data_IF_134683726902
#
_entry.id   IF_134683726902
#
_cell.length_a   1.000
_cell.length_b   1.000
_cell.length_c   1.000
_cell.angle_alpha   90.00
_cell.angle_beta   90.00
_cell.angle_gamma   90.00
#
_symmetry.space_group_name_H-M   'P 1'
#
loop_
_entity.id
_entity.type
_entity.pdbx_description
1 polymer ?
#
# COMPACT_ATOMS: atom_id res chain seq x y z
N UNK A 1 50.76 49.17 89.51
CA UNK A 1 49.43 48.72 89.58
C UNK A 1 48.86 48.37 87.99
N UNK A 2 48.87 49.83 87.22
CA UNK A 2 48.42 50.01 85.90
C UNK A 2 49.48 49.17 84.54
N UNK A 3 50.65 48.67 85.43
CA UNK A 3 51.55 48.58 84.33
C UNK A 3 51.02 46.55 84.00
N UNK A 4 50.66 46.43 85.00
CA UNK A 4 50.09 44.80 84.97
C UNK A 4 48.94 44.66 84.42
N UNK A 5 48.14 45.52 84.62
CA UNK A 5 47.13 45.08 84.15
C UNK A 5 46.53 45.49 82.99
N UNK A 6 47.71 46.22 82.15
CA UNK A 6 47.75 46.75 80.59
C UNK A 6 48.62 45.58 79.92
N UNK A 7 49.58 44.74 80.59
CA UNK A 7 49.90 43.82 80.30
C UNK A 7 49.17 42.29 79.98
N UNK A 8 47.84 42.86 81.25
CA UNK A 8 46.99 41.36 81.03
C UNK A 8 45.93 41.45 80.24
N UNK A 9 45.75 42.79 79.74
CA UNK A 9 44.53 42.86 78.83
C UNK A 9 45.50 42.76 77.26
N UNK A 10 46.58 42.93 77.12
CA UNK A 10 46.71 42.87 76.18
C UNK A 10 47.56 40.93 75.89
N UNK A 11 47.61 40.78 76.76
CA UNK A 11 47.78 39.07 76.40
C UNK A 11 46.74 38.74 76.66
N UNK A 12 45.30 38.84 76.98
CA UNK A 12 43.97 38.67 76.38
C UNK A 12 43.60 38.46 75.48
N UNK A 13 44.09 40.10 74.81
CA UNK A 13 43.55 39.95 73.02
C UNK A 13 44.55 39.18 72.35
N UNK A 14 45.89 38.67 72.91
CA UNK A 14 46.29 37.97 71.80
C UNK A 14 46.12 36.29 71.97
N UNK A 15 45.51 35.88 72.91
CA UNK A 15 44.82 35.40 72.96
C UNK A 15 43.66 34.95 72.68
N UNK A 16 42.68 36.03 72.38
CA UNK A 16 41.50 35.97 71.58
C UNK A 16 41.93 35.77 70.11
N UNK A 17 43.35 36.09 69.72
CA UNK A 17 43.67 36.58 67.91
C UNK A 17 43.96 34.95 67.90
N UNK A 18 44.01 34.15 69.00
CA UNK A 18 44.77 32.46 68.62
C UNK A 18 43.33 31.91 68.53
N UNK A 19 42.17 32.30 69.05
CA UNK A 19 40.97 31.69 68.30
C UNK A 19 40.31 31.96 67.35
N UNK A 20 40.79 32.99 67.10
CA UNK A 20 40.38 33.62 65.66
C UNK A 20 41.09 32.94 64.55
N UNK A 21 41.88 32.98 64.98
CA UNK A 21 42.89 32.24 63.72
C UNK A 21 42.78 30.94 63.65
N UNK A 22 42.07 30.14 64.55
CA UNK A 22 42.17 28.43 64.27
C UNK A 22 40.42 28.77 63.74
N UNK A 23 39.81 29.18 64.39
CA UNK A 23 38.58 29.66 63.40
C UNK A 23 38.53 29.78 62.05
N UNK A 24 39.54 30.80 61.26
CA UNK A 24 39.49 31.14 60.59
C UNK A 24 40.45 29.73 59.30
N UNK A 25 41.03 29.16 60.50
CA UNK A 25 41.81 27.95 59.71
C UNK A 25 40.90 26.77 59.15
N UNK A 26 39.45 26.75 60.12
CA UNK A 26 38.81 25.93 60.12
C UNK A 26 37.88 26.23 59.31
N UNK A 27 37.37 27.32 59.04
CA UNK A 27 36.41 27.63 57.96
C UNK A 27 37.29 27.72 56.14
N UNK A 28 38.51 27.96 56.72
CA UNK A 28 39.70 28.02 55.54
C UNK A 28 39.17 26.50 54.77
N UNK A 29 39.68 25.55 55.64
CA UNK A 29 39.51 23.88 55.11
C UNK A 29 38.10 23.86 54.78
N UNK A 30 37.32 23.92 55.78
CA UNK A 30 35.21 24.03 55.41
C UNK A 30 35.23 24.43 53.47
N UNK A 31 36.00 25.71 53.65
CA UNK A 31 35.82 26.31 52.16
C UNK A 31 36.56 25.35 51.25
N UNK A 32 37.71 24.83 50.92
CA UNK A 32 38.36 23.72 50.34
C UNK A 32 37.71 22.65 49.92
N UNK A 33 36.94 22.04 51.27
CA UNK A 33 36.26 20.62 51.34
C UNK A 33 35.17 21.12 50.35
N UNK A 34 33.89 22.18 50.57
CA UNK A 34 33.47 22.47 49.75
C UNK A 34 33.06 22.89 48.32
N UNK A 35 34.94 23.41 48.33
CA UNK A 35 35.12 23.99 46.58
C UNK A 35 35.69 22.31 46.03
N UNK A 36 35.84 21.46 46.44
CA UNK A 36 35.82 20.44 46.23
C UNK A 36 34.95 19.55 45.64
N UNK A 37 33.82 19.16 46.98
CA UNK A 37 32.80 18.86 46.32
C UNK A 37 32.34 19.35 45.20
N UNK A 38 32.03 20.34 44.83
CA UNK A 38 31.33 21.36 44.19
C UNK A 38 32.07 21.19 42.73
N UNK A 39 33.27 21.13 42.91
CA UNK A 39 34.21 20.55 41.82
C UNK A 39 33.50 19.41 41.29
N UNK A 40 33.93 18.26 42.05
CA UNK A 40 33.40 17.07 41.54
C UNK A 40 32.03 17.07 40.92
N UNK A 41 31.04 17.61 41.49
CA UNK A 41 29.28 17.43 41.34
C UNK A 41 29.12 18.52 40.36
N UNK A 42 29.93 19.77 39.43
CA UNK A 42 30.13 20.10 38.23
C UNK A 42 30.76 19.02 37.21
N UNK A 43 31.68 18.23 37.75
CA UNK A 43 32.28 17.43 36.49
C UNK A 43 31.32 16.03 36.32
N UNK A 44 30.92 15.65 37.44
CA UNK A 44 29.81 14.78 37.17
C UNK A 44 28.59 15.18 36.21
N UNK A 45 27.93 16.50 36.50
CA UNK A 45 26.88 17.03 35.72
C UNK A 45 27.42 17.27 34.44
N UNK A 46 28.53 17.59 33.95
CA UNK A 46 29.15 17.93 32.95
C UNK A 46 29.20 16.79 31.65
N UNK A 47 29.43 15.76 32.46
CA UNK A 47 29.98 14.25 31.97
C UNK A 47 28.32 13.81 32.07
N UNK A 48 27.55 14.26 32.67
CA UNK A 48 26.25 13.33 32.36
C UNK A 48 25.08 14.01 30.89
N UNK A 49 25.64 15.09 31.22
CA UNK A 49 25.32 16.59 30.18
C UNK A 49 25.72 15.97 29.13
N UNK A 50 27.05 15.35 28.97
CA UNK A 50 27.65 15.34 27.96
C UNK A 50 26.94 13.53 27.01
N UNK A 51 27.37 13.12 27.91
CA UNK A 51 26.42 11.64 27.72
C UNK A 51 25.14 11.90 27.04
N UNK A 52 24.24 12.20 27.90
CA UNK A 52 22.92 12.43 27.30
C UNK A 52 22.68 13.38 26.04
N UNK A 53 23.64 14.07 25.52
CA UNK A 53 23.51 14.91 24.19
C UNK A 53 24.45 13.82 23.28
N UNK A 54 25.01 13.21 23.55
CA UNK A 54 25.77 12.36 23.15
C UNK A 54 24.43 10.96 22.92
N UNK A 55 23.99 10.40 23.24
CA UNK A 55 22.83 9.29 23.11
C UNK A 55 21.65 10.20 22.89
N UNK A 56 21.33 11.33 22.76
CA UNK A 56 20.45 12.14 21.95
C UNK A 56 20.91 12.30 20.53
N UNK A 57 22.22 13.13 20.00
CA UNK A 57 22.38 12.78 19.00
C UNK A 57 22.41 11.23 17.93
N UNK A 58 22.44 10.11 18.90
CA UNK A 58 22.88 9.28 18.11
C UNK A 58 21.20 8.47 17.52
N UNK A 59 20.43 8.93 18.92
CA UNK A 59 18.74 8.70 19.01
C UNK A 59 18.65 9.92 17.35
N UNK A 60 19.16 10.71 17.18
CA UNK A 60 18.51 11.25 16.46
C UNK A 60 18.95 11.08 15.09
N UNK A 61 20.14 10.46 14.89
CA UNK A 61 21.14 10.01 13.75
C UNK A 61 20.30 8.26 13.26
N UNK A 62 19.74 7.35 14.13
CA UNK A 62 19.47 6.40 14.09
C UNK A 62 17.60 6.85 13.21
N UNK A 63 16.83 7.51 14.34
CA UNK A 63 15.56 8.05 13.64
C UNK A 63 16.01 8.22 12.25
N UNK A 64 16.49 9.21 11.72
CA UNK A 64 16.62 9.99 10.78
C UNK A 64 17.09 8.37 9.81
N UNK A 65 18.38 7.87 9.87
CA UNK A 65 18.39 6.60 8.69
C UNK A 65 17.16 5.57 8.91
N UNK A 66 16.51 5.79 9.73
CA UNK A 66 15.27 4.05 10.21
C UNK A 66 13.83 5.40 9.16
N UNK A 67 14.07 6.32 9.32
CA UNK A 67 13.03 7.52 8.05
C UNK A 67 13.50 7.10 6.77
N UNK A 68 14.59 7.08 6.53
CA UNK A 68 15.59 7.59 5.03
C UNK A 68 15.24 5.75 4.62
N UNK A 69 15.65 4.90 5.28
CA UNK A 69 15.66 3.34 5.11
C UNK A 69 13.62 2.99 4.21
N UNK A 70 13.37 3.54 5.98
CA UNK A 70 11.74 2.81 5.19
C UNK A 70 11.08 3.87 4.26
N UNK A 71 11.34 5.44 3.77
CA UNK A 71 10.81 5.87 2.78
C UNK A 71 11.26 5.43 1.10
N UNK A 72 12.85 4.60 1.72
CA UNK A 72 13.38 4.09 0.52
C UNK A 72 12.42 2.71 0.03
N UNK A 73 12.70 1.84 1.10
CA UNK A 73 11.88 0.57 0.68
C UNK A 73 10.19 0.94 0.04
N UNK A 74 9.87 1.83 1.39
CA UNK A 74 8.33 2.29 0.47
C UNK A 74 8.34 3.12 -0.84
N UNK A 75 9.58 3.62 -1.28
CA UNK A 75 9.79 3.49 -2.70
C UNK A 75 9.51 2.94 -3.33
N UNK A 76 10.40 2.03 -3.11
CA UNK A 76 11.09 0.58 -3.81
C UNK A 76 9.63 -0.19 -4.15
N UNK A 77 9.14 -0.81 -3.08
CA UNK A 77 7.31 -1.04 -3.23
C UNK A 77 6.78 -0.71 -4.01
N UNK A 78 6.47 0.58 -3.86
CA UNK A 78 5.57 1.22 -4.96
C UNK A 78 6.19 0.78 -6.09
N UNK A 79 7.57 1.23 -6.11
CA UNK A 79 7.69 1.11 -8.04
C UNK A 79 7.70 0.08 -8.62
N UNK A 80 8.04 -1.23 -7.47
CA UNK A 80 7.11 -2.21 -7.83
C UNK A 80 6.27 -3.02 -8.27
N UNK A 81 5.31 -2.47 -7.69
CA UNK A 81 3.96 -2.31 -7.57
C UNK A 81 3.64 -1.60 -8.73
N UNK A 82 3.90 -0.38 -9.16
CA UNK A 82 3.07 0.24 -10.31
C UNK A 82 4.03 -0.53 -11.22
N UNK A 83 5.46 -1.29 -11.57
CA UNK A 83 5.70 -1.90 -12.63
C UNK A 83 5.11 -2.99 -13.17
N UNK A 84 4.58 -3.79 -12.08
CA UNK A 84 4.02 -4.75 -12.31
C UNK A 84 2.42 -4.71 -12.71
N UNK A 85 1.81 -3.73 -12.09
CA UNK A 85 0.19 -3.21 -12.31
C UNK A 85 0.28 -2.70 -14.12
N UNK A 86 1.35 -2.14 -14.59
CA UNK A 86 1.61 -1.66 -15.80
C UNK A 86 2.36 -2.90 -16.63
N UNK A 87 2.76 -3.71 -16.45
CA UNK A 87 2.90 -4.81 -17.28
C UNK A 87 1.64 -5.83 -17.62
N UNK A 88 0.81 -6.23 -16.55
CA UNK A 88 -0.58 -6.91 -16.52
C UNK A 88 -1.59 -5.93 -17.14
N UNK A 89 -1.51 -4.46 -17.01
CA UNK A 89 -2.52 -3.93 -17.62
C UNK A 89 -2.27 -3.76 -19.35
N UNK A 90 -0.66 -3.98 -19.11
CA UNK A 90 -0.24 -3.77 -20.57
C UNK A 90 -0.43 -5.08 -21.80
N UNK A 91 -0.33 -6.21 -21.11
CA UNK A 91 -0.97 -7.67 -21.35
C UNK A 91 -2.02 -8.23 -21.10
N UNK A 92 -3.18 -7.50 -20.14
CA UNK A 92 -4.81 -7.80 -20.65
C UNK A 92 -5.25 -6.69 -21.88
N UNK A 93 -4.54 -5.41 -21.99
CA UNK A 93 -5.02 -4.37 -22.98
C UNK A 93 -4.52 -5.04 -24.63
N UNK A 94 -3.32 -5.31 -24.24
CA UNK A 94 -2.55 -6.45 -26.09
C UNK A 94 -4.45 -7.17 -25.92
N UNK A 95 -4.57 -8.39 -25.38
CA UNK A 95 -5.71 -9.55 -25.40
C UNK A 95 -6.57 -8.81 -25.48
N UNK A 96 -6.91 -7.39 -25.45
CA UNK A 96 -8.48 -6.84 -25.43
C UNK A 96 -8.33 -6.55 -26.91
N UNK A 97 -7.57 -5.59 -27.36
CA UNK A 97 -7.36 -5.14 -28.75
C UNK A 97 -7.09 -6.23 -29.14
N UNK A 98 -6.80 -7.42 -29.70
CA UNK A 98 -6.49 -8.46 -30.44
C UNK A 98 -7.84 -9.02 -30.28
N UNK A 99 -8.88 -8.92 -29.17
CA UNK A 99 -9.93 -10.08 -29.03
C UNK A 99 -11.81 -8.89 -29.20
N UNK A 100 -11.40 -7.56 -28.53
CA UNK A 100 -12.60 -7.03 -27.82
C UNK A 100 -12.07 -5.70 -28.34
N UNK A 101 -12.57 -5.09 -29.11
CA UNK A 101 -12.86 -3.66 -29.34
C UNK A 101 -13.61 -2.27 -29.53
N UNK A 102 -13.93 -1.67 -28.26
CA UNK A 102 -14.78 -0.56 -28.37
C UNK A 102 -14.87 0.42 -29.47
N UNK A 103 -15.59 0.76 -30.46
CA UNK A 103 -15.54 1.64 -30.95
C UNK A 103 -17.07 2.58 -30.86
N UNK A 104 -16.81 3.24 -30.10
CA UNK A 104 -17.67 4.53 -29.26
C UNK A 104 -18.67 3.83 -28.79
N UNK A 105 -20.33 3.57 -29.65
CA UNK A 105 -21.43 2.90 -29.20
C UNK A 105 -21.27 1.31 -29.09
N UNK A 106 -20.34 1.04 -30.19
CA UNK A 106 -20.61 -0.92 -30.64
C UNK A 106 -19.22 -1.42 -30.08
N UNK A 107 -19.48 -2.19 -29.49
CA UNK A 107 -18.64 -3.42 -29.15
C UNK A 107 -18.30 -4.52 -30.01
N UNK A 108 -17.28 -4.38 -30.60
CA UNK A 108 -16.86 -5.54 -31.50
C UNK A 108 -16.34 -6.68 -30.83
N UNK A 109 -16.46 -7.92 -31.36
CA UNK A 109 -15.45 -9.34 -30.65
C UNK A 109 -15.21 -9.77 -32.13
N UNK A 110 -13.67 -10.61 -31.96
CA UNK A 110 -12.87 -11.06 -33.10
C UNK A 110 -11.70 -10.75 -33.03
N UNK A 111 -11.01 -12.12 -33.44
CA UNK A 111 -9.85 -11.60 -33.93
C UNK A 111 -9.39 -10.74 -34.83
N UNK A 112 -8.36 -9.79 -34.49
CA UNK A 112 -8.49 -9.10 -35.74
C UNK A 112 -7.65 -9.32 -36.76
N UNK A 113 -8.41 -9.30 -38.13
CA UNK A 113 -7.57 -9.97 -39.47
C UNK A 113 -8.23 -11.30 -39.69
N UNK A 114 -9.34 -11.78 -38.50
CA UNK A 114 -9.97 -12.94 -38.88
C UNK A 114 -11.70 -12.46 -39.61
N UNK A 115 -12.26 -13.65 -40.65
CA UNK A 115 -13.50 -13.00 -40.86
C UNK A 115 -14.47 -13.02 -40.08
N UNK A 116 -14.24 -13.93 -38.93
CA UNK A 116 -15.40 -14.04 -38.52
C UNK A 116 -15.42 -13.11 -36.97
N UNK A 117 -16.64 -11.86 -36.93
CA UNK A 117 -16.78 -11.03 -35.72
C UNK A 117 -18.44 -11.22 -35.15
N UNK A 118 -18.41 -10.17 -33.96
CA UNK A 118 -19.43 -10.23 -33.23
C UNK A 118 -19.61 -8.77 -33.34
N UNK A 119 -20.66 -8.12 -33.54
CA UNK A 119 -20.81 -6.96 -33.27
C UNK A 119 -22.32 -6.55 -32.12
N UNK A 120 -22.43 -5.62 -31.16
CA UNK A 120 -23.06 -5.36 -30.04
C UNK A 120 -23.24 -4.23 -30.39
N UNK A 121 -24.64 -3.88 -31.07
CA UNK A 121 -24.78 -2.29 -30.29
C UNK A 121 -26.33 -1.45 -30.22
N UNK A 122 -26.39 -0.60 -29.77
CA UNK A 122 -27.68 -0.34 -28.68
C UNK A 122 -29.36 -1.16 -29.88
N UNK A 123 -28.94 -1.61 -30.99
CA UNK A 123 -30.18 -2.22 -31.62
C UNK A 123 -30.37 -3.52 -31.61
N UNK A 124 -29.14 -4.28 -31.70
CA UNK A 124 -28.91 -5.51 -31.95
C UNK A 124 -27.70 -6.18 -31.85
N UNK A 125 -27.23 -7.63 -31.87
CA UNK A 125 -26.10 -8.16 -31.53
C UNK A 125 -25.82 -9.13 -32.79
N UNK A 126 -24.88 -8.63 -33.63
CA UNK A 126 -24.63 -9.09 -35.39
C UNK A 126 -23.51 -10.11 -34.96
N UNK A 127 -23.37 -11.24 -35.95
CA UNK A 127 -22.80 -12.09 -36.01
C UNK A 127 -22.16 -11.68 -37.80
N UNK A 128 -20.63 -11.67 -37.89
CA UNK A 128 -20.36 -11.20 -39.41
C UNK A 128 -19.59 -12.31 -39.83
N UNK A 129 -19.37 -12.35 -40.52
CA UNK A 129 -18.25 -12.98 -41.86
C UNK A 129 -18.25 -12.09 -43.10
N UNK A 130 -16.40 -11.67 -43.19
CA UNK A 130 -15.99 -10.92 -44.23
C UNK A 130 -16.71 -9.65 -44.10
N UNK A 131 -17.06 -9.19 -42.64
CA UNK A 131 -17.94 -8.42 -42.63
C UNK A 131 -19.69 -8.43 -43.22
N UNK A 132 -20.03 -9.24 -43.73
CA UNK A 132 -20.98 -9.50 -43.97
C UNK A 132 -22.19 -10.28 -42.86
N UNK A 133 -23.40 -9.32 -42.66
CA UNK A 133 -24.16 -9.93 -41.43
C UNK A 133 -24.61 -11.34 -42.02
N UNK A 134 -24.51 -12.03 -40.98
CA UNK A 134 -24.91 -13.96 -41.27
C UNK A 134 -25.97 -13.89 -40.74
N UNK A 135 -25.74 -13.58 -38.95
CA UNK A 135 -26.97 -13.66 -38.27
C UNK A 135 -27.02 -12.58 -37.34
N UNK A 136 -28.21 -12.36 -36.69
CA UNK A 136 -28.54 -11.08 -35.68
C UNK A 136 -29.27 -11.55 -35.17
N UNK A 137 -29.09 -11.05 -33.72
CA UNK A 137 -30.41 -11.08 -32.60
C UNK A 137 -30.98 -9.56 -32.59
N UNK A 138 -32.60 -8.98 -32.50
CA UNK A 138 -32.82 -7.71 -32.63
C UNK A 138 -34.28 -8.05 -32.06
N UNK A 139 -34.76 -7.22 -31.31
CA UNK A 139 -36.47 -7.09 -31.22
C UNK A 139 -37.10 -8.37 -30.56
N UNK A 140 -36.20 -9.23 -29.76
CA UNK A 140 -37.07 -10.78 -29.67
C UNK A 140 -37.21 -11.34 -30.46
N UNK A 141 -36.37 -11.31 -31.87
CA UNK A 141 -36.08 -12.17 -33.18
C UNK A 141 -34.70 -12.39 -33.04
N UNK A 142 -34.25 -13.69 -33.39
CA UNK A 142 -32.90 -14.22 -34.26
C UNK A 142 -33.34 -14.60 -35.43
N UNK A 143 -32.71 -14.11 -36.33
CA UNK A 143 -32.39 -13.83 -38.09
C UNK A 143 -31.01 -14.34 -38.37
N UNK A 144 -31.01 -15.18 -39.36
CA UNK A 144 -30.62 -16.36 -39.91
C UNK A 144 -30.39 -16.41 -41.14
N UNK A 145 -29.50 -15.72 -42.22
CA UNK A 145 -28.96 -15.99 -43.60
C UNK A 145 -29.30 -17.29 -43.92
N UNK A 146 -28.44 -18.35 -43.75
CA UNK A 146 -28.65 -19.51 -43.93
C UNK A 146 -28.17 -20.79 -42.59
N UNK A 147 -28.75 -21.33 -42.37
CA UNK A 147 -28.75 -22.55 -41.31
C UNK A 147 -28.50 -24.26 -41.51
N UNK A 148 -27.10 -24.77 -41.54
CA UNK A 148 -26.85 -26.15 -41.29
C UNK A 148 -27.47 -27.24 -40.49
N UNK A 149 -28.10 -27.07 -40.11
CA UNK A 149 -29.04 -28.13 -38.93
C UNK A 149 -28.85 -29.58 -39.15
N UNK A 150 -27.59 -30.11 -38.31
CA UNK A 150 -26.99 -31.57 -38.11
C UNK A 150 -27.25 -32.23 -37.15
N UNK A 151 -28.17 -32.16 -36.03
CA UNK A 151 -28.86 -32.90 -35.01
C UNK A 151 -30.06 -32.78 -35.18
N UNK A 152 -30.90 -31.65 -35.02
CA UNK A 152 -32.51 -31.84 -34.64
C UNK A 152 -32.77 -30.21 -34.67
N UNK A 153 -34.10 -29.83 -35.89
CA UNK A 153 -34.69 -28.49 -35.57
C UNK A 153 -35.91 -28.66 -34.50
N UNK A 154 -36.22 -28.44 -33.61
CA UNK A 154 -37.18 -28.73 -32.55
C UNK A 154 -38.07 -26.97 -33.09
N UNK A 155 -39.97 -27.19 -33.10
CA UNK A 155 -40.28 -26.21 -33.38
C UNK A 155 -41.67 -26.42 -32.13
N UNK A 156 -41.83 -25.62 -31.41
CA UNK A 156 -43.15 -25.86 -30.21
C UNK A 156 -42.60 -25.01 -28.96
N UNK A 157 -43.45 -24.91 -28.15
CA UNK A 157 -43.11 -24.81 -26.77
C UNK A 157 -43.32 -25.61 -25.78
N UNK A 158 -43.81 -25.69 -24.35
CA UNK A 158 -44.20 -26.86 -23.13
C UNK A 158 -45.73 -26.96 -23.29
N UNK A 159 -46.57 -25.74 -23.70
CA UNK A 159 -47.86 -26.11 -23.62
C UNK A 159 -48.39 -26.70 -24.76
N UNK A 160 -47.54 -26.48 -25.95
CA UNK A 160 -48.58 -27.36 -27.51
C UNK A 160 -47.73 -28.73 -27.38
N UNK A 161 -46.40 -28.96 -27.01
CA UNK A 161 -45.71 -29.84 -27.20
C UNK A 161 -44.57 -29.51 -28.20
N UNK A 162 -43.71 -29.51 -29.01
CA UNK A 162 -42.57 -29.41 -29.98
C UNK A 162 -42.72 -30.90 -31.11
N UNK A 163 -42.74 -30.27 -32.00
CA UNK A 163 -41.90 -30.90 -33.67
C UNK A 163 -40.45 -30.70 -33.84
N UNK A 164 -40.33 -32.00 -33.76
CA UNK A 164 -38.75 -32.71 -33.91
C UNK A 164 -38.65 -32.53 -35.34
N UNK A 165 -37.72 -32.21 -36.44
CA UNK A 165 -37.13 -32.53 -37.38
C UNK A 165 -35.83 -33.13 -37.06
N UNK A 166 -35.65 -34.10 -37.52
CA UNK A 166 -34.55 -34.83 -37.09
C UNK A 166 -33.81 -36.33 -38.00
N UNK A 167 -33.09 -35.43 -38.77
CA UNK A 167 -31.92 -36.19 -40.23
C UNK A 167 -31.26 -37.34 -39.50
N UNK A 168 -31.82 -38.37 -40.31
CA UNK A 168 -31.91 -40.12 -39.99
C UNK A 168 -29.87 -39.82 -40.46
N UNK A 169 -29.80 -41.41 -39.95
CA UNK A 169 -28.19 -41.86 -40.52
C UNK A 169 -28.69 -42.06 -42.55
N UNK A 170 -29.62 -42.76 -42.68
CA UNK A 170 -29.63 -42.98 -43.70
C UNK A 170 -30.04 -42.00 -45.12
N UNK A 171 -29.95 -40.73 -44.48
CA UNK A 171 -30.15 -39.52 -45.43
C UNK A 171 -32.07 -38.91 -45.65
N UNK A 172 -32.48 -39.71 -44.54
CA UNK A 172 -34.28 -39.24 -44.46
C UNK A 172 -34.42 -38.51 -43.45
N UNK A 173 -35.40 -37.68 -43.76
CA UNK A 173 -36.17 -36.69 -42.46
C UNK A 173 -37.13 -37.36 -41.74
N UNK A 174 -36.81 -37.69 -40.82
CA UNK A 174 -38.04 -37.86 -39.70
C UNK A 174 -38.79 -36.73 -38.99
N UNK A 175 -40.26 -36.51 -38.81
CA UNK A 175 -40.51 -35.49 -38.33
C UNK A 175 -41.53 -36.28 -37.03
N UNK A 176 -41.44 -35.56 -35.62
CA UNK A 176 -41.80 -36.25 -34.77
C UNK A 176 -42.50 -35.67 -33.67
N UNK A 177 -43.82 -35.59 -33.49
CA UNK A 177 -44.37 -34.86 -32.22
C UNK A 177 -43.99 -35.76 -30.81
N UNK A 178 -43.68 -34.57 -30.12
CA UNK A 178 -43.16 -34.94 -28.62
C UNK A 178 -44.93 -33.77 -27.68
N UNK A 179 -45.15 -34.94 -27.15
CA UNK A 179 -46.04 -34.00 -25.97
C UNK A 179 -45.33 -33.23 -25.16
N UNK A 180 -46.45 -32.37 -24.76
CA UNK A 180 -46.07 -30.99 -23.56
C UNK A 180 -45.39 -32.21 -22.30
N UNK A 181 -44.07 -31.56 -21.67
CA UNK A 181 -44.03 -32.40 -20.72
C UNK A 181 -44.77 -32.02 -19.58
N UNK A 182 -45.46 -33.07 -19.15
CA UNK A 182 -46.34 -32.80 -17.90
C UNK A 182 -45.51 -32.45 -16.81
#
# INVERSE_FOLDING_TARGET
>A
MALITSCQASFQNVAGYEDDIAAIQENVRECYSEISKSSEQIRLAVREDYISRSEMATIQQDFQSTITQNSSEIRMDFSTITDELKDNIAINQELLEEYIRFKGALIELGKVGNAFTAELSNNELAFKENGQKIAYISNNSLVITNAEIRNKLSLGNETRGWFDFIPRNNGNLSIKWRGPAS
#
